data_IF_379049665018
#
_entry.id   IF_379049665018
#
_cell.length_a   1.000
_cell.length_b   1.000
_cell.length_c   1.000
_cell.angle_alpha   90.00
_cell.angle_beta   90.00
_cell.angle_gamma   90.00
#
_symmetry.space_group_name_H-M   'P 1'
#
loop_
_entity.id
_entity.type
_entity.pdbx_description
1 polymer ?
#
# COMPACT_ATOMS: atom_id res chain seq x y z
N UNK A 1 -31.51 -19.27 16.03
CA UNK A 1 -30.33 -18.30 15.91
C UNK A 1 -30.22 -17.71 15.18
N UNK A 2 -29.72 -15.96 15.15
CA UNK A 2 -29.91 -15.36 14.20
C UNK A 2 -28.42 -14.63 13.60
N UNK A 3 -27.62 -15.55 13.27
CA UNK A 3 -26.52 -14.73 12.73
C UNK A 3 -26.84 -13.81 11.51
N UNK A 4 -26.18 -12.44 11.52
CA UNK A 4 -26.63 -11.49 10.05
C UNK A 4 -25.61 -11.66 9.15
N UNK A 5 -25.66 -12.83 8.33
CA UNK A 5 -24.61 -12.87 7.26
C UNK A 5 -24.50 -11.54 6.45
N UNK A 6 -25.59 -10.30 6.68
CA UNK A 6 -25.12 -8.92 6.35
C UNK A 6 -24.14 -8.24 6.93
N UNK A 7 -23.61 -9.01 8.38
CA UNK A 7 -22.35 -7.94 8.60
C UNK A 7 -21.15 -8.92 8.23
N UNK A 8 -21.54 -9.86 7.15
CA UNK A 8 -19.81 -10.20 6.99
C UNK A 8 -19.99 -9.35 5.34
N UNK A 9 -20.97 -9.16 4.62
CA UNK A 9 -20.95 -8.45 3.60
C UNK A 9 -20.25 -7.10 3.19
N UNK A 10 -21.44 -6.37 4.75
CA UNK A 10 -20.42 -5.12 5.31
C UNK A 10 -18.62 -4.99 5.41
N UNK A 11 -18.31 -6.25 6.31
CA UNK A 11 -16.92 -6.28 6.14
C UNK A 11 -16.60 -6.28 5.00
N UNK A 12 -16.73 -7.24 3.96
CA UNK A 12 -15.97 -7.50 2.87
C UNK A 12 -15.95 -6.28 2.28
N UNK A 13 -17.47 -5.70 2.09
CA UNK A 13 -17.37 -4.23 1.25
C UNK A 13 -16.18 -3.36 1.52
N UNK A 14 -16.20 -3.00 2.78
CA UNK A 14 -15.05 -2.33 3.35
C UNK A 14 -13.84 -2.60 3.34
N UNK A 15 -13.28 -3.85 3.30
CA UNK A 15 -11.79 -4.48 3.00
C UNK A 15 -11.98 -3.70 1.65
N UNK A 16 -12.98 -4.45 0.36
CA UNK A 16 -12.36 -3.80 -0.86
C UNK A 16 -12.23 -2.76 -1.05
N UNK A 17 -13.40 -1.59 -0.35
CA UNK A 17 -13.44 -0.05 -0.49
C UNK A 17 -12.07 0.64 -0.03
N UNK A 18 -11.30 -0.12 0.94
CA UNK A 18 -10.25 0.39 1.54
C UNK A 18 -8.78 -0.45 0.44
N UNK A 19 -8.59 -1.23 0.07
CA UNK A 19 -8.16 -1.87 -0.77
C UNK A 19 -7.82 -1.14 -2.51
N UNK A 20 -9.34 -0.50 -2.86
CA UNK A 20 -9.53 0.04 -3.85
C UNK A 20 -8.93 1.87 -4.18
N UNK A 21 -9.24 2.67 -2.40
CA UNK A 21 -8.92 4.06 -2.33
C UNK A 21 -7.64 3.79 -1.67
N UNK A 22 -7.08 2.94 -1.22
CA UNK A 22 -5.22 2.67 -1.50
C UNK A 22 -4.63 2.93 -2.48
N UNK A 23 -4.89 1.67 -3.20
CA UNK A 23 -4.31 1.69 -4.63
C UNK A 23 -4.56 2.88 -5.69
N UNK A 24 -5.92 3.75 -4.97
CA UNK A 24 -5.70 5.07 -6.23
C UNK A 24 -4.55 5.93 -5.45
N UNK A 25 -4.64 5.70 -4.39
CA UNK A 25 -3.45 6.60 -3.71
C UNK A 25 -1.71 6.48 -4.10
N UNK A 26 -1.89 5.20 -3.84
CA UNK A 26 0.02 4.51 -3.89
C UNK A 26 0.06 3.99 -5.84
N UNK A 27 -0.57 3.82 -6.42
CA UNK A 27 -0.62 3.91 -8.21
C UNK A 27 0.18 4.93 -9.02
N UNK A 28 -0.06 6.50 -8.71
CA UNK A 28 0.64 7.14 -8.82
C UNK A 28 1.65 7.39 -8.44
N UNK A 29 2.04 7.05 -7.14
CA UNK A 29 4.02 7.05 -6.78
C UNK A 29 4.33 6.07 -7.60
N UNK A 30 3.71 5.16 -7.18
CA UNK A 30 4.69 3.31 -8.06
C UNK A 30 4.73 3.95 -9.35
N UNK A 31 4.36 4.49 -10.48
CA UNK A 31 4.67 5.38 -11.53
C UNK A 31 5.92 5.98 -11.99
N UNK A 32 5.94 7.27 -10.93
CA UNK A 32 7.21 7.79 -10.33
C UNK A 32 8.42 7.20 -10.21
N UNK A 33 8.25 5.87 -9.43
CA UNK A 33 9.06 5.27 -8.41
C UNK A 33 10.05 4.61 -10.01
N UNK A 34 9.30 4.24 -10.73
CA UNK A 34 9.47 3.24 -11.91
C UNK A 34 10.62 4.45 -13.08
N UNK A 35 10.65 5.38 -12.85
CA UNK A 35 11.56 6.80 -13.30
C UNK A 35 12.45 7.24 -12.61
N UNK A 36 12.71 6.31 -11.29
CA UNK A 36 13.60 7.27 -10.65
C UNK A 36 15.04 7.04 -10.83
N UNK A 37 15.27 6.18 -11.64
CA UNK A 37 16.52 5.40 -12.26
C UNK A 37 17.45 6.90 -12.64
N UNK A 38 18.57 6.70 -11.78
CA UNK A 38 19.48 7.66 -11.48
C UNK A 38 19.78 9.17 -11.13
N UNK A 39 18.21 9.12 -10.22
CA UNK A 39 17.97 10.42 -9.52
C UNK A 39 18.97 10.89 -8.80
N UNK A 40 19.70 10.32 -8.10
CA UNK A 40 20.74 10.80 -6.61
C UNK A 40 22.17 10.78 -7.87
N UNK A 41 21.90 10.20 -9.16
CA UNK A 41 23.87 10.86 -9.16
C UNK A 41 24.79 9.37 -8.40
N UNK A 42 25.97 9.21 -9.08
CA UNK A 42 27.04 8.00 -9.14
C UNK A 42 28.02 8.80 -8.26
N UNK A 43 27.71 10.01 -8.06
CA UNK A 43 28.74 10.27 -6.95
C UNK A 43 29.24 9.66 -5.79
N UNK A 44 30.67 9.47 -5.11
CA UNK A 44 30.97 8.70 -4.15
C UNK A 44 30.23 9.38 -2.58
N UNK A 45 30.11 10.10 -2.36
CA UNK A 45 29.23 10.94 -0.97
C UNK A 45 27.44 10.36 -1.12
N UNK A 46 27.01 10.35 -2.20
CA UNK A 46 25.86 10.00 -2.45
C UNK A 46 25.17 8.48 -2.29
N UNK A 47 26.50 7.52 -2.20
CA UNK A 47 25.92 6.11 -2.33
C UNK A 47 25.50 5.49 -0.99
N UNK A 48 25.66 6.16 -0.11
CA UNK A 48 25.30 5.45 1.44
C UNK A 48 23.58 6.29 1.65
N UNK A 49 23.10 7.16 0.98
CA UNK A 49 22.20 7.44 0.84
C UNK A 49 20.94 6.70 -0.14
N UNK A 50 21.85 6.75 -1.19
CA UNK A 50 21.16 5.87 -2.27
C UNK A 50 20.69 4.66 -2.46
N UNK A 51 21.47 3.90 -1.48
CA UNK A 51 21.48 2.60 -1.19
C UNK A 51 20.20 1.82 -0.20
N UNK A 52 20.49 3.27 1.10
CA UNK A 52 19.19 3.40 1.78
C UNK A 52 17.91 3.58 1.61
N UNK A 53 17.82 4.64 0.26
CA UNK A 53 16.71 5.02 0.07
C UNK A 53 16.27 3.60 -0.87
N UNK A 54 16.98 2.84 -1.77
CA UNK A 54 16.36 2.19 -3.03
C UNK A 54 15.96 0.80 -1.92
N UNK A 55 16.54 0.56 -0.70
CA UNK A 55 16.04 -0.44 0.23
C UNK A 55 14.79 -0.18 0.83
N UNK A 56 15.12 0.90 1.25
CA UNK A 56 13.34 1.30 2.10
C UNK A 56 11.95 1.88 1.02
N UNK A 57 12.53 1.70 -0.04
CA UNK A 57 11.47 2.06 -1.28
C UNK A 57 11.10 0.43 -1.76
N UNK A 58 11.72 -0.29 -1.69
CA UNK A 58 11.79 -1.62 -2.39
C UNK A 58 10.91 -2.53 -1.36
N UNK A 59 11.34 -2.17 -0.15
CA UNK A 59 10.25 -2.40 1.10
C UNK A 59 8.93 -2.10 1.22
N UNK A 60 8.98 -1.21 1.64
CA UNK A 60 7.49 0.08 1.30
C UNK A 60 7.05 -0.36 -0.01
N UNK A 61 7.26 -0.49 -1.14
CA UNK A 61 6.36 -0.73 -2.32
C UNK A 61 6.00 -2.60 -2.01
N UNK A 62 6.72 -3.44 -1.52
CA UNK A 62 6.60 -4.87 -1.50
C UNK A 62 5.17 -5.27 -0.30
N UNK A 63 5.26 -4.41 0.68
CA UNK A 63 4.40 -3.94 1.78
C UNK A 63 2.63 -3.49 1.13
N UNK A 64 2.69 -2.54 0.55
CA UNK A 64 1.53 -1.82 -0.50
C UNK A 64 0.95 -2.51 -1.29
N UNK A 65 1.87 -3.62 -1.71
CA UNK A 65 1.02 -4.13 -2.53
C UNK A 65 0.42 -5.30 -2.27
N UNK A 66 1.06 -5.77 -0.75
CA UNK A 66 0.93 -6.69 -0.18
C UNK A 66 -0.75 -6.73 0.81
N UNK A 67 -0.36 -5.43 1.40
CA UNK A 67 -1.42 -5.09 2.13
C UNK A 67 -2.90 -4.67 1.27
N UNK A 68 -2.67 -4.40 0.14
CA UNK A 68 -3.71 -4.00 -1.27
C UNK A 68 -4.57 -5.31 -1.43
N UNK A 69 -3.63 -6.49 -1.64
CA UNK A 69 -3.95 -7.65 -2.10
C UNK A 69 -4.49 -8.29 -1.17
N UNK A 70 -4.04 -8.57 0.58
CA UNK A 70 -4.63 -8.92 2.11
C UNK A 70 -5.79 -8.60 1.89
N UNK A 71 -6.48 -7.20 1.55
CA UNK A 71 -7.53 -6.77 1.68
C UNK A 71 -8.81 -7.38 0.76
N UNK A 72 -8.19 -7.32 -0.12
CA UNK A 72 -8.96 -8.00 -1.57
C UNK A 72 -9.60 -9.29 -1.04
N UNK A 73 -8.56 -10.19 -0.98
CA UNK A 73 -8.40 -11.82 -0.73
C UNK A 73 -9.47 -12.06 0.99
N UNK A 74 -9.32 -10.99 1.91
CA UNK A 74 -9.64 -11.07 3.36
C UNK A 74 -11.47 -10.40 2.78
N UNK A 75 -11.58 -9.28 1.67
CA UNK A 75 -12.89 -9.26 1.99
C UNK A 75 -13.68 -10.65 0.64
N UNK A 76 -12.70 -11.81 -0.16
CA UNK A 76 -13.25 -12.90 -0.62
C UNK A 76 -13.93 -14.17 0.53
N UNK A 77 -13.17 -14.07 1.55
CA UNK A 77 -13.10 -14.71 2.30
C UNK A 77 -14.67 -14.56 3.49
N UNK A 78 -14.43 -13.29 4.11
CA UNK A 78 -15.56 -13.04 4.41
C UNK A 78 -17.21 -12.77 3.84
N UNK A 79 -16.65 -12.45 2.17
CA UNK A 79 -17.79 -12.99 1.07
C UNK A 79 -18.37 -14.03 1.29
N UNK A 80 -17.63 -15.16 1.09
CA UNK A 80 -17.68 -16.75 1.11
C UNK A 80 -18.21 -17.19 2.80
N UNK A 81 -17.69 -16.83 3.77
CA UNK A 81 -18.16 -16.91 4.87
C UNK A 81 -19.66 -16.16 4.79
N UNK A 82 -20.10 -15.06 4.67
CA UNK A 82 -21.51 -14.99 4.81
C UNK A 82 -22.22 -15.73 4.04
N UNK A 83 -21.79 -15.74 2.55
CA UNK A 83 -22.68 -16.70 1.83
C UNK A 83 -23.18 -18.13 2.52
N UNK A 84 -22.19 -18.92 3.00
CA UNK A 84 -22.04 -19.83 3.95
C UNK A 84 -23.01 -20.06 5.37
N UNK A 85 -23.30 -18.99 5.57
CA UNK A 85 -24.14 -18.63 6.24
C UNK A 85 -25.42 -18.37 6.18
N UNK A 86 -25.56 -18.04 5.62
CA UNK A 86 -26.88 -17.48 5.04
C UNK A 86 -27.50 -18.85 3.88
N UNK A 87 -26.57 -19.70 3.36
CA UNK A 87 -26.99 -21.02 3.38
C UNK A 87 -27.33 -22.06 3.94
N UNK A 88 -26.59 -22.45 5.40
CA UNK A 88 -26.70 -22.73 6.63
C UNK A 88 -28.49 -22.38 6.90
N UNK A 89 -28.84 -20.80 6.90
CA UNK A 89 -29.51 -20.33 8.02
C UNK A 89 -30.86 -20.50 6.83
N UNK A 90 -30.88 -20.51 5.09
CA UNK A 90 -32.04 -20.83 4.80
C UNK A 90 -32.30 -22.33 4.68
N UNK A 91 -31.40 -23.40 4.39
CA UNK A 91 -31.46 -24.92 5.27
C UNK A 91 -32.39 -25.22 6.43
N UNK A 92 -31.31 -24.42 7.58
CA UNK A 92 -32.02 -24.72 8.83
C UNK A 92 -33.74 -24.20 8.51
N UNK A 93 -34.35 -23.13 7.79
CA UNK A 93 -35.72 -22.51 8.12
C UNK A 93 -36.24 -23.23 7.47
N UNK A 94 -37.37 -23.88 8.14
CA UNK A 94 -38.60 -25.59 7.72
C UNK A 94 -39.90 -24.16 7.70
N UNK A 95 -39.43 -22.81 7.39
CA UNK A 95 -40.70 -21.99 7.17
C UNK A 95 -41.40 -22.65 5.43
N UNK A 96 -42.57 -23.32 5.53
CA UNK A 96 -42.53 -23.02 3.73
C UNK A 96 -42.60 -21.89 3.01
N UNK A 97 -42.57 -20.58 3.71
CA UNK A 97 -42.67 -19.35 3.47
C UNK A 97 -41.31 -18.42 3.34
N UNK A 98 -40.33 -19.40 3.21
CA UNK A 98 -38.60 -18.74 3.68
C UNK A 98 -37.79 -17.87 2.80
N UNK A 99 -38.69 -17.84 1.58
CA UNK A 99 -38.00 -17.09 0.92
C UNK A 99 -37.42 -17.56 -0.32
N UNK A 100 -36.53 -16.97 -1.16
CA UNK A 100 -35.72 -17.58 -1.96
C UNK A 100 -34.36 -18.06 -1.27
N UNK A 101 -33.39 -19.08 -2.14
CA UNK A 101 -32.13 -19.75 -1.73
C UNK A 101 -30.91 -18.22 -1.74
N UNK A 102 -30.00 -18.42 -1.11
CA UNK A 102 -29.07 -17.38 -1.65
C UNK A 102 -28.00 -17.50 -2.52
N UNK A 103 -28.59 -16.57 -3.74
CA UNK A 103 -27.38 -16.42 -4.29
C UNK A 103 -26.07 -16.39 -4.37
N UNK A 104 -25.20 -17.12 -5.20
CA UNK A 104 -24.05 -17.24 -4.89
C UNK A 104 -23.55 -15.92 -5.43
N UNK A 105 -22.38 -15.52 -4.82
CA UNK A 105 -21.76 -14.43 -5.14
C UNK A 105 -21.11 -14.27 -6.01
N UNK A 106 -21.33 -13.85 -7.33
CA UNK A 106 -20.73 -13.56 -8.35
C UNK A 106 -20.20 -12.66 -8.96
N UNK A 107 -19.87 -11.50 -8.17
CA UNK A 107 -19.25 -10.16 -8.43
C UNK A 107 -17.71 -10.21 -7.03
N UNK A 108 -17.56 -11.25 -7.38
CA UNK A 108 -16.31 -11.35 -6.26
C UNK A 108 -15.01 -10.25 -7.16
N UNK A 109 -14.76 -8.87 -6.72
CA UNK A 109 -13.95 -8.17 -7.73
C UNK A 109 -12.44 -8.93 -7.96
N UNK A 110 -12.29 -8.76 -9.42
CA UNK A 110 -11.15 -9.54 -9.87
C UNK A 110 -9.89 -8.76 -8.84
N UNK A 111 -8.74 -9.68 -8.44
CA UNK A 111 -7.71 -8.63 -8.14
C UNK A 111 -7.25 -8.29 -9.11
N UNK A 112 -7.12 -6.67 -8.70
CA UNK A 112 -6.71 -6.05 -9.50
C UNK A 112 -5.03 -6.74 -9.83
N UNK A 113 -4.42 -6.91 -11.18
CA UNK A 113 -3.68 -7.44 -11.16
C UNK A 113 -2.26 -6.48 -10.98
N UNK A 114 -1.76 -6.00 -10.11
CA UNK A 114 -0.34 -5.38 -10.15
C UNK A 114 0.47 -6.40 -10.95
N UNK A 115 0.46 -6.02 -12.12
CA UNK A 115 1.18 -6.59 -13.48
C UNK A 115 2.68 -6.18 -13.70
N UNK A 116 3.21 -6.30 -14.72
CA UNK A 116 4.67 -6.21 -15.26
C UNK A 116 4.91 -4.96 -14.72
N UNK A 117 4.55 -3.99 -14.31
CA UNK A 117 4.82 -2.74 -13.67
C UNK A 117 4.49 -2.34 -12.34
N UNK A 118 5.02 -3.47 -11.41
CA UNK A 118 4.99 -3.32 -10.10
C UNK A 118 6.23 -3.12 -10.00
N UNK A 119 6.52 -1.92 -8.71
CA UNK A 119 7.99 -1.78 -8.76
C UNK A 119 8.38 -2.80 -7.47
N UNK A 120 9.25 -3.49 -8.07
CA UNK A 120 10.51 -4.53 -7.24
C UNK A 120 11.37 -3.84 -6.18
N UNK A 121 12.13 -3.17 -6.78
CA UNK A 121 12.86 -2.08 -7.11
C UNK A 121 13.07 -0.73 -7.33
N UNK A 122 14.36 0.37 -6.59
CA UNK A 122 14.66 1.46 -7.30
C UNK A 122 15.88 1.53 -7.48
N UNK A 123 16.68 2.12 -8.73
CA UNK A 123 17.74 2.21 -8.79
C UNK A 123 18.08 3.74 -8.72
N UNK A 124 17.88 4.14 -7.95
CA UNK A 124 18.06 5.62 -7.35
C UNK A 124 19.56 6.25 -7.99
N UNK A 125 20.68 5.37 -7.95
CA UNK A 125 21.90 5.75 -8.04
C UNK A 125 22.27 5.32 -9.53
N UNK A 126 22.43 6.18 -10.48
CA UNK A 126 23.41 6.00 -11.67
C UNK A 126 24.53 7.25 -11.78
N UNK A 127 25.29 7.13 -12.36
CA UNK A 127 26.41 7.83 -12.90
C UNK A 127 25.45 8.90 -14.05
N UNK A 128 24.99 9.91 -14.25
CA UNK A 128 24.40 10.59 -15.47
C UNK A 128 25.68 11.35 -16.19
N UNK A 129 26.49 11.37 -15.70
CA UNK A 129 27.94 12.29 -16.36
C UNK A 129 29.09 12.87 -15.22
N UNK A 130 29.45 13.82 -15.68
CA UNK A 130 30.63 14.46 -15.20
C UNK A 130 29.75 15.88 -13.86
N UNK A 131 28.65 15.66 -13.95
CA UNK A 131 27.61 17.14 -13.13
C UNK A 131 28.14 17.73 -13.73
N UNK A 132 29.24 18.69 -13.71
CA UNK A 132 29.20 19.92 -14.09
C UNK A 132 29.76 20.24 -15.55
N UNK A 133 28.84 20.91 -16.76
CA UNK A 133 29.27 21.07 -17.93
C UNK A 133 29.45 22.13 -18.30
N UNK A 134 30.83 22.82 -18.89
CA UNK A 134 31.02 24.50 -18.74
C UNK A 134 31.90 24.38 -20.10
N UNK A 135 32.20 25.42 -20.78
CA UNK A 135 33.08 25.42 -21.99
C UNK A 135 34.38 26.47 -21.37
N UNK A 136 34.18 27.03 -20.00
CA UNK A 136 35.14 28.01 -19.29
C UNK A 136 36.21 26.41 -19.40
N UNK A 137 37.43 26.98 -19.74
CA UNK A 137 38.92 26.17 -19.33
C UNK A 137 39.42 25.87 -17.72
N UNK A 138 39.40 25.18 -17.24
CA UNK A 138 40.12 24.94 -15.85
C UNK A 138 38.63 25.17 -14.87
N UNK A 139 37.41 25.50 -14.94
CA UNK A 139 36.46 25.72 -14.02
C UNK A 139 36.12 24.66 -12.96
N UNK A 140 35.81 23.07 -14.39
CA UNK A 140 35.38 22.05 -13.15
C UNK A 140 37.00 21.70 -12.63
N UNK A 141 38.05 21.91 -12.77
CA UNK A 141 39.33 21.49 -11.44
C UNK A 141 39.12 22.12 -10.28
N UNK A 142 38.93 23.77 -10.69
CA UNK A 142 38.74 24.61 -9.43
C UNK A 142 36.89 24.39 -8.62
N UNK A 143 36.19 24.15 -9.30
CA UNK A 143 35.14 22.94 -8.90
C UNK A 143 35.54 22.55 -7.66
N UNK A 144 35.84 21.36 -8.38
CA UNK A 144 36.03 19.77 -7.77
C UNK A 144 37.13 20.35 -6.61
N UNK A 145 38.50 21.11 -6.46
CA UNK A 145 39.01 21.49 -5.37
C UNK A 145 38.23 22.52 -4.39
N UNK A 146 37.07 23.12 -4.56
CA UNK A 146 36.27 23.21 -3.30
C UNK A 146 35.66 22.63 -2.90
N UNK A 147 35.03 21.42 -3.44
CA UNK A 147 33.83 20.70 -2.85
C UNK A 147 34.69 19.31 -2.32
N UNK A 148 34.14 19.47 -0.71
CA UNK A 148 34.09 18.26 0.07
C UNK A 148 34.12 16.74 -0.85
N UNK A 149 34.60 16.39 -0.07
CA UNK A 149 34.45 14.40 -1.36
C UNK A 149 35.05 14.89 -2.50
N UNK A 150 35.62 15.46 -3.30
CA UNK A 150 36.41 15.78 -4.68
C UNK A 150 35.75 15.29 -5.97
N UNK A 151 34.10 15.19 -5.68
CA UNK A 151 33.70 14.84 -6.77
C UNK A 151 32.14 15.88 -7.52
N UNK A 152 31.87 16.79 -8.39
CA UNK A 152 30.90 17.22 -8.79
C UNK A 152 29.41 16.00 -8.77
N UNK A 153 28.60 16.53 -7.71
CA UNK A 153 27.14 16.34 -7.69
C UNK A 153 26.85 16.21 -9.24
N UNK A 154 26.15 14.90 -9.55
CA UNK A 154 25.62 14.49 -10.71
C UNK A 154 24.24 14.16 -11.17
N UNK A 155 23.97 14.58 -9.91
CA UNK A 155 22.11 14.78 -9.48
C UNK A 155 21.13 14.78 -11.11
N UNK A 156 20.20 13.98 -10.62
CA UNK A 156 18.88 14.30 -11.78
C UNK A 156 17.97 15.24 -10.82
N UNK A 157 17.78 16.05 -11.07
CA UNK A 157 17.35 16.87 -10.20
C UNK A 157 15.33 16.94 -10.18
N UNK A 158 15.61 16.82 -11.48
CA UNK A 158 13.84 17.46 -12.15
C UNK A 158 13.50 15.82 -11.41
N UNK A 159 14.07 14.53 -11.89
CA UNK A 159 13.69 13.52 -11.39
C UNK A 159 13.80 12.75 -9.77
N UNK A 160 14.85 14.05 -9.32
CA UNK A 160 14.58 14.12 -7.47
C UNK A 160 13.50 14.69 -7.17
N UNK A 161 13.05 15.95 -7.58
CA UNK A 161 11.84 16.81 -7.05
C UNK A 161 10.87 15.87 -7.68
N UNK A 162 10.88 15.06 -9.07
CA UNK A 162 9.51 14.62 -9.08
C UNK A 162 9.39 13.54 -7.87
N UNK A 163 10.04 12.89 -7.57
CA UNK A 163 10.28 11.67 -6.45
C UNK A 163 9.64 11.89 -5.34
N UNK A 164 10.25 13.34 -4.60
CA UNK A 164 9.72 14.18 -3.40
C UNK A 164 8.18 14.38 -3.52
N UNK A 165 8.08 14.87 -4.79
CA UNK A 165 6.69 15.54 -5.05
C UNK A 165 5.55 14.32 -5.14
N UNK A 166 5.72 12.90 -5.68
CA UNK A 166 5.14 11.70 -5.43
C UNK A 166 5.11 11.41 -4.24
N UNK A 167 5.94 10.89 -3.22
CA UNK A 167 6.07 10.48 -1.60
C UNK A 167 5.42 11.51 -1.24
N UNK A 168 5.31 13.13 -1.27
CA UNK A 168 4.51 14.27 -0.50
C UNK A 168 3.03 13.59 -1.24
N UNK A 169 2.19 13.51 -2.19
CA UNK A 169 1.19 13.23 -2.66
C UNK A 169 0.61 12.06 -2.08
N UNK A 170 1.12 11.05 -2.10
CA UNK A 170 0.91 10.07 -1.27
C UNK A 170 0.84 10.08 -0.01
N UNK A 171 2.06 10.60 0.87
CA UNK A 171 1.62 10.86 1.89
C UNK A 171 0.31 11.88 2.38
N UNK A 172 0.38 12.90 1.83
CA UNK A 172 -0.68 14.01 2.19
C UNK A 172 -2.14 13.51 1.94
N UNK A 173 -2.53 12.39 1.39
CA UNK A 173 -3.58 11.25 0.43
C UNK A 173 -4.36 10.87 1.61
N UNK A 174 -5.86 11.44 1.12
CA UNK A 174 -6.91 10.93 2.69
C UNK A 174 -7.24 9.96 3.02
N UNK A 175 -7.07 9.02 1.47
CA UNK A 175 -7.30 7.66 1.95
C UNK A 175 -6.34 6.76 2.23
N UNK A 176 -5.20 6.69 2.49
CA UNK A 176 -3.72 6.46 3.20
C UNK A 176 -4.18 6.41 5.11
N UNK A 177 -5.14 8.04 5.57
CA UNK A 177 -5.76 8.02 6.64
C UNK A 177 -6.78 7.25 6.87
N UNK A 178 -6.78 6.57 8.09
CA UNK A 178 -8.24 6.02 8.58
C UNK A 178 -8.62 4.66 7.98
N UNK A 179 -7.59 4.11 6.89
CA UNK A 179 -7.66 2.25 6.93
C UNK A 179 -7.93 1.63 7.96
N UNK A 180 -6.84 1.95 8.67
CA UNK A 180 -6.49 1.77 10.30
C UNK A 180 -7.92 1.39 11.44
N UNK A 181 -8.08 3.05 11.29
CA UNK A 181 -9.54 3.07 12.27
C UNK A 181 -10.75 2.40 11.38
N UNK A 182 -10.97 2.33 10.46
CA UNK A 182 -11.98 1.57 9.50
C UNK A 182 -12.11 0.34 9.71
N UNK A 183 -10.92 -0.54 9.28
CA UNK A 183 -10.65 -2.29 9.84
C UNK A 183 -10.80 -2.59 11.37
N UNK A 184 -10.58 -1.92 12.61
CA UNK A 184 -10.92 -2.15 13.63
C UNK A 184 -12.37 -1.54 14.08
N UNK A 185 -13.08 -0.73 13.23
CA UNK A 185 -14.84 -0.05 13.36
C UNK A 185 -15.09 -1.49 12.82
N UNK A 186 -14.77 -2.11 11.62
CA UNK A 186 -15.41 -3.40 11.04
C UNK A 186 -15.21 -4.54 11.85
N UNK A 187 -14.01 -4.68 12.60
CA UNK A 187 -13.99 -6.13 13.55
C UNK A 187 -14.84 -5.42 14.52
N UNK A 188 -15.06 -4.87 15.10
CA UNK A 188 -16.03 -4.35 16.01
C UNK A 188 -17.11 -4.65 15.75
N UNK A 189 -17.69 -3.96 15.37
CA UNK A 189 -19.48 -4.27 14.56
C UNK A 189 -19.30 -5.55 14.11
N UNK A 190 -18.55 -6.64 13.38
CA UNK A 190 -18.69 -7.71 13.02
C UNK A 190 -18.62 -8.82 14.25
N UNK A 191 -17.96 -8.47 15.67
CA UNK A 191 -18.35 -9.09 16.74
C UNK A 191 -19.47 -9.01 17.84
N UNK A 192 -19.72 -7.60 17.74
CA UNK A 192 -20.45 -6.99 18.41
C UNK A 192 -21.97 -7.59 17.99
N UNK A 193 -22.28 -8.04 16.25
CA UNK A 193 -23.24 -9.01 15.50
C UNK A 193 -23.18 -10.04 16.07
N UNK A 194 -22.82 -10.66 17.48
CA UNK A 194 -22.40 -12.35 18.14
C UNK A 194 -22.50 -12.13 19.23
N UNK A 195 -23.20 -10.92 19.70
CA UNK A 195 -23.02 -10.70 21.19
C UNK A 195 -23.63 -11.69 22.65
N UNK A 196 -24.20 -12.68 22.31
CA UNK A 196 -24.54 -13.65 23.10
C UNK A 196 -23.98 -15.16 22.57
N UNK A 197 -23.35 -15.43 21.08
CA UNK A 197 -23.39 -16.80 20.88
C UNK A 197 -22.20 -16.87 19.50
N UNK A 198 -21.02 -16.51 19.79
CA UNK A 198 -20.01 -16.33 18.86
C UNK A 198 -19.56 -17.50 17.91
N UNK A 199 -20.16 -17.19 16.90
CA UNK A 199 -19.65 -18.37 15.75
C UNK A 199 -18.57 -18.35 16.06
N UNK A 200 -17.86 -19.45 15.83
CA UNK A 200 -16.40 -19.79 15.74
C UNK A 200 -15.47 -19.35 14.99
N UNK A 201 -15.97 -19.02 13.71
CA UNK A 201 -14.91 -18.28 12.83
C UNK A 201 -14.44 -16.54 13.15
N UNK A 202 -15.88 -16.54 14.26
CA UNK A 202 -15.76 -14.75 14.07
C UNK A 202 -14.48 -14.07 15.00
N UNK A 203 -13.87 -14.86 15.96
CA UNK A 203 -12.55 -14.47 16.47
C UNK A 203 -11.78 -14.71 15.31
N UNK A 204 -11.17 -15.49 14.84
CA UNK A 204 -10.50 -15.53 13.53
C UNK A 204 -10.34 -14.13 12.79
N UNK A 205 -11.56 -14.26 12.52
CA UNK A 205 -11.88 -13.08 10.87
C UNK A 205 -12.00 -11.51 11.79
N UNK A 206 -11.96 -11.80 12.85
CA UNK A 206 -11.84 -10.26 13.78
C UNK A 206 -10.05 -9.72 13.72
N UNK A 207 -9.81 -11.08 14.15
CA UNK A 207 -8.09 -11.22 14.66
C UNK A 207 -6.86 -10.55 13.05
N UNK A 208 -8.05 -11.28 11.82
CA UNK A 208 -7.58 -10.77 10.95
C UNK A 208 -7.82 -9.36 10.51
N UNK A 209 -9.03 -8.82 10.67
CA UNK A 209 -9.02 -7.47 10.53
C UNK A 209 -8.21 -6.14 11.42
N UNK A 210 -7.82 -7.01 12.73
CA UNK A 210 -7.20 -5.91 13.43
C UNK A 210 -5.46 -6.15 13.14
N UNK A 211 -4.98 -7.45 12.25
CA UNK A 211 -3.66 -7.50 11.88
C UNK A 211 -3.68 -6.46 10.63
N UNK A 212 -4.61 -6.75 9.81
CA UNK A 212 -4.64 -5.48 8.30
C UNK A 212 -4.58 -4.27 9.35
N UNK A 213 -5.82 -3.88 10.15
CA UNK A 213 -5.26 -2.62 11.16
C UNK A 213 -4.18 -2.21 11.30
N UNK A 214 -3.38 -3.25 12.00
CA UNK A 214 -2.20 -2.65 12.15
C UNK A 214 -1.07 -2.75 10.98
N UNK A 215 -1.07 -3.49 10.02
CA UNK A 215 -0.15 -2.95 8.98
C UNK A 215 -0.70 -1.64 8.22
N UNK A 216 -1.91 -1.34 8.22
CA UNK A 216 -2.08 -0.15 7.77
C UNK A 216 -1.87 1.18 8.72
N UNK A 217 -1.62 1.04 10.21
CA UNK A 217 -1.12 2.29 10.81
C UNK A 217 0.42 2.02 10.67
N UNK A 218 0.98 0.74 10.49
CA UNK A 218 2.62 0.95 10.36
C UNK A 218 3.13 1.77 8.95
N UNK A 219 2.05 1.62 7.56
CA UNK A 219 2.33 2.27 6.29
C UNK A 219 2.18 3.86 6.67
N UNK A 220 1.35 4.24 7.68
CA UNK A 220 0.93 5.38 7.57
C UNK A 220 1.68 6.32 8.59
N UNK A 221 2.85 5.46 9.37
CA UNK A 221 3.56 5.84 10.40
C UNK A 221 4.84 5.94 9.50
N UNK A 222 5.00 5.21 8.44
CA UNK A 222 6.70 5.62 7.56
C UNK A 222 7.17 6.37 7.80
N UNK A 223 8.02 7.28 8.55
CA UNK A 223 8.53 8.21 8.24
C UNK A 223 8.84 8.97 6.61
N UNK A 224 8.31 9.97 6.35
CA UNK A 224 9.15 10.45 4.82
C UNK A 224 10.30 10.47 4.83
N UNK A 225 10.63 9.71 3.64
CA UNK A 225 12.25 9.23 2.99
C UNK A 225 12.98 10.76 3.34
N UNK A 226 13.81 10.69 4.17
CA UNK A 226 14.43 11.66 4.94
C UNK A 226 15.46 12.02 3.14
N UNK A 227 14.96 13.01 2.23
CA UNK A 227 15.81 13.72 1.09
C UNK A 227 16.88 14.90 1.66
N UNK A 228 18.26 13.98 0.93
CA UNK A 228 19.20 14.79 1.63
C UNK A 228 19.15 16.08 1.43
N UNK A 229 19.76 17.29 2.02
CA UNK A 229 19.49 18.76 1.98
C UNK A 229 21.16 18.78 0.80
N UNK A 230 21.14 19.08 -0.39
CA UNK A 230 22.38 19.34 -1.55
C UNK A 230 22.43 20.54 -1.51
#
# INVERSE_FOLDING_TARGET
MRVAPRSYYGAASECYAISKQFQEAYNPLQRVLLTTGGMAGGYQAIKTWSSGYDERVGAFTLVATNFARALQHFGDVLTAAGYNWACGEYKANRSPDKGAAPTLPTAIPTELPYGADSVIGVASSRANGRGLESEFPGLYEKVVAQIAGGEIPDSDTDKFGNAATAWKTFADHPSVFGAQTRLRLVAEGLEQAYSSDVAKDIPYLTDHLRTLATSAGEIDWLPPISLPRL
#
